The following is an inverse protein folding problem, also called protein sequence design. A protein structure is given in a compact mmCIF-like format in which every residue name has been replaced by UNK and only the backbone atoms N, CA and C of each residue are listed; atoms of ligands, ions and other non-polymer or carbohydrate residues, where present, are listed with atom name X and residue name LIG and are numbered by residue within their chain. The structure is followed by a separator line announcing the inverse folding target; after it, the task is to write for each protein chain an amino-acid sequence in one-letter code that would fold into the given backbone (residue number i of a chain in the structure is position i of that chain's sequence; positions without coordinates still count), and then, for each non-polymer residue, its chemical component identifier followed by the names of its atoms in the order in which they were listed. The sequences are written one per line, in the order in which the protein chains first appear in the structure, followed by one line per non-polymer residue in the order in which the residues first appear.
data_IF_938577155214
#
_entry.id   IF_938577155214
#
_cell.length_a   1.000
_cell.length_b   1.000
_cell.length_c   1.000
_cell.angle_alpha   90.00
_cell.angle_beta   90.00
_cell.angle_gamma   90.00
#
_symmetry.space_group_name_H-M   'P 1'
#
loop_
_entity.id
_entity.type
_entity.pdbx_description
1 polymer ?
#
# COMPACT_ATOMS: atom_id res chain seq x y z
N UNK A 1 -20.92 -0.92 3.82
CA UNK A 1 -20.37 -1.10 2.67
C UNK A 1 -20.07 0.76 2.64
N UNK A 2 -18.98 1.06 2.62
CA UNK A 2 -18.37 2.80 2.39
C UNK A 2 -18.52 2.50 0.84
N UNK A 3 -18.99 3.18 0.20
CA UNK A 3 -19.09 3.00 -1.54
C UNK A 3 -17.70 3.79 -1.45
N UNK A 4 -17.02 3.31 -2.43
CA UNK A 4 -15.92 4.04 -3.11
C UNK A 4 -16.24 5.19 -3.42
N UNK A 5 -15.68 6.46 -3.14
CA UNK A 5 -16.16 7.97 -3.41
C UNK A 5 -15.78 7.64 -5.19
N UNK A 6 -16.41 8.32 -6.00
CA UNK A 6 -15.62 8.66 -7.65
C UNK A 6 -14.45 8.89 -7.70
N UNK A 7 -13.94 9.71 -6.47
CA UNK A 7 -12.69 9.95 -6.59
C UNK A 7 -11.45 8.85 -6.65
N UNK A 8 -11.93 8.57 -5.26
CA UNK A 8 -11.14 6.79 -4.94
C UNK A 8 -11.01 5.58 -6.25
N UNK A 9 -11.77 6.07 -6.44
CA UNK A 9 -12.42 4.72 -7.81
C UNK A 9 -11.06 5.34 -8.61
N UNK A 10 -10.90 7.21 -9.54
CA UNK A 10 -10.68 7.55 -10.64
C UNK A 10 -9.31 7.63 -9.90
N UNK A 11 -8.24 7.98 -9.11
CA UNK A 11 -6.94 8.03 -8.39
C UNK A 11 -6.61 6.75 -8.35
N UNK A 12 -6.94 5.89 -7.41
CA UNK A 12 -6.59 5.04 -7.35
C UNK A 12 -6.90 3.41 -7.98
N UNK A 13 -7.83 3.42 -8.64
CA UNK A 13 -7.70 2.39 -10.13
C UNK A 13 -7.14 3.07 -11.29
N UNK A 14 -6.67 4.38 -11.67
CA UNK A 14 -6.10 4.77 -12.37
C UNK A 14 -4.60 4.98 -12.38
N UNK A 15 -4.32 4.47 -11.48
CA UNK A 15 -2.60 3.87 -11.02
C UNK A 15 -2.47 2.43 -9.62
N UNK A 16 -2.94 3.28 -8.99
CA UNK A 16 -2.04 2.27 -7.52
C UNK A 16 -2.74 1.08 -7.28
N UNK A 17 -4.26 0.73 -8.60
CA UNK A 17 -4.73 -0.75 -8.13
C UNK A 17 -3.81 -1.56 -9.50
N UNK A 18 -2.92 -0.98 -10.07
CA UNK A 18 -2.11 -1.46 -11.08
C UNK A 18 -1.15 -1.84 -11.22
N UNK A 19 -0.53 -2.47 -9.97
CA UNK A 19 0.87 -2.72 -10.04
C UNK A 19 1.17 -4.15 -10.65
N UNK A 20 -0.14 -5.07 -10.65
CA UNK A 20 0.14 -6.10 -11.32
C UNK A 20 0.22 -6.67 -12.77
N UNK A 21 -0.64 -5.44 -13.30
CA UNK A 21 -1.13 -5.40 -15.40
C UNK A 21 -0.35 -4.69 -15.53
N UNK A 22 -0.43 -3.13 -15.00
CA UNK A 22 0.30 -2.30 -15.25
C UNK A 22 1.60 -1.51 -14.32
N UNK A 23 3.09 -2.01 -14.81
CA UNK A 23 3.70 -1.93 -13.01
C UNK A 23 4.31 -0.62 -13.70
N UNK A 24 4.43 0.58 -14.92
CA UNK A 24 4.68 1.75 -15.22
C UNK A 24 4.01 2.73 -15.17
N UNK A 25 2.26 2.46 -14.85
CA UNK A 25 1.47 3.31 -14.06
C UNK A 25 1.51 3.67 -12.78
N UNK A 26 1.73 2.11 -12.19
CA UNK A 26 1.94 2.04 -10.66
C UNK A 26 3.25 3.08 -10.17
N UNK A 27 4.44 3.13 -11.12
CA UNK A 27 5.33 3.83 -10.69
C UNK A 27 5.17 5.03 -10.84
N UNK A 28 4.34 5.56 -11.83
CA UNK A 28 4.49 6.89 -12.45
C UNK A 28 3.38 7.91 -11.09
N UNK A 29 2.03 6.85 -10.59
CA UNK A 29 1.11 6.86 -9.76
C UNK A 29 1.77 7.47 -8.12
N UNK A 30 2.85 6.37 -7.80
CA UNK A 30 3.71 7.08 -6.78
C UNK A 30 4.78 7.72 -7.00
N UNK A 31 5.36 8.17 -7.48
CA UNK A 31 6.35 9.23 -8.22
C UNK A 31 5.51 10.55 -8.14
N UNK A 32 4.42 10.52 -8.88
CA UNK A 32 3.28 11.96 -8.78
C UNK A 32 2.69 11.94 -6.87
N UNK A 33 2.85 11.36 -6.17
CA UNK A 33 1.97 11.28 -5.15
C UNK A 33 1.98 12.55 -4.25
N UNK A 34 3.48 12.64 -3.86
CA UNK A 34 3.69 13.94 -3.35
C UNK A 34 3.96 15.40 -3.86
N UNK A 35 3.85 15.28 -5.20
CA UNK A 35 3.39 16.57 -5.90
C UNK A 35 2.40 16.61 -5.95
N UNK A 36 1.16 15.70 -6.39
CA UNK A 36 -0.19 15.93 -6.44
C UNK A 36 -0.65 16.16 -4.74
N UNK A 37 -0.20 16.14 -3.62
CA UNK A 37 -0.81 16.14 -2.75
C UNK A 37 0.21 18.06 -2.03
N UNK A 38 1.27 18.13 -2.56
CA UNK A 38 1.60 19.39 -2.34
C UNK A 38 1.02 20.59 -3.02
N UNK A 39 0.47 20.05 -4.63
CA UNK A 39 -0.12 21.28 -5.26
C UNK A 39 -1.55 20.98 -5.56
N UNK A 40 -2.51 20.43 -3.98
CA UNK A 40 -3.76 19.83 -4.13
C UNK A 40 -4.63 21.34 -3.40
N UNK A 41 -4.47 21.72 -4.57
CA UNK A 41 -5.48 23.72 -4.62
C UNK A 41 -7.11 22.86 -4.44
N UNK A 42 -7.18 22.08 -5.08
CA UNK A 42 -9.04 21.32 -4.76
C UNK A 42 -9.40 20.99 -3.52
N UNK A 43 -7.92 20.44 -3.08
CA UNK A 43 -8.43 19.00 -1.41
C UNK A 43 -8.50 17.78 -2.06
N UNK A 44 -8.80 17.87 -3.32
CA UNK A 44 -9.15 16.19 -4.00
C UNK A 44 -8.15 15.24 -3.68
N UNK A 45 -7.08 15.48 -3.75
CA UNK A 45 -5.84 14.35 -3.31
C UNK A 45 -5.77 14.25 -1.89
N UNK A 46 -6.40 15.37 -1.20
CA UNK A 46 -6.50 15.07 0.58
C UNK A 46 -6.91 14.33 0.99
N UNK A 47 -8.38 13.99 0.54
CA UNK A 47 -9.42 13.71 0.43
C UNK A 47 -9.49 12.44 0.13
N UNK A 48 -8.13 11.82 -1.05
CA UNK A 48 -8.23 10.44 -1.28
C UNK A 48 -7.43 10.25 -0.34
N UNK A 49 -6.31 10.62 -0.16
CA UNK A 49 -5.44 10.13 1.23
C UNK A 49 -6.06 9.85 2.46
N UNK A 50 -7.03 11.27 2.85
CA UNK A 50 -8.04 10.20 3.81
C UNK A 50 -9.08 9.38 3.98
N UNK A 51 -9.36 9.27 2.68
CA UNK A 51 -10.25 7.97 2.22
C UNK A 51 -9.24 6.75 2.53
N UNK A 52 -8.56 6.64 1.83
CA UNK A 52 -7.63 5.50 1.40
C UNK A 52 -7.45 4.89 3.46
N UNK A 53 -7.40 6.06 3.91
CA UNK A 53 -6.63 5.93 5.45
C UNK A 53 -7.94 5.06 6.17
N UNK A 54 -9.06 5.24 5.55
CA UNK A 54 -10.52 4.97 6.44
C UNK A 54 -10.71 3.78 5.70
N UNK A 55 -10.16 3.07 4.34
CA UNK A 55 -10.29 1.71 4.02
C UNK A 55 -9.13 0.18 4.67
N UNK A 56 -8.02 1.31 5.12
CA UNK A 56 -7.08 0.67 5.76
C UNK A 56 -7.71 0.44 7.21
N UNK A 57 -7.98 1.32 7.98
CA UNK A 57 -8.56 1.31 9.69
C UNK A 57 -9.85 0.38 9.77
N UNK A 58 -10.42 0.26 8.45
CA UNK A 58 -11.79 -0.60 8.59
C UNK A 58 -12.01 -1.84 7.84
N UNK A 59 -10.72 -2.04 7.47
CA UNK A 59 -10.59 -2.94 6.26
C UNK A 59 -11.70 -3.63 5.69
N UNK A 60 -12.25 -2.23 4.37
CA UNK A 60 -13.10 -2.06 4.04
C UNK A 60 -13.29 -2.08 2.37
N UNK A 61 -11.82 -2.43 2.01
CA UNK A 61 -11.55 -2.75 0.61
C UNK A 61 -11.37 -4.17 0.21
N UNK A 62 -12.74 -4.39 -0.53
CA UNK A 62 -12.80 -5.89 -0.04
C UNK A 62 -11.41 -6.96 -0.98
N UNK A 63 -11.53 -8.17 -1.29
CA UNK A 63 -10.68 -8.64 -1.31
C UNK A 63 -10.55 -9.01 -3.00
N UNK A 64 -9.74 -8.83 -4.37
CA UNK A 64 -10.65 -8.92 -5.46
C UNK A 64 -10.65 -10.36 -6.18
N UNK A 65 -10.63 -11.29 -5.34
CA UNK A 65 -10.85 -12.47 -5.37
C UNK A 65 -11.26 -13.59 -4.37
N UNK A 66 -11.59 -14.57 -4.87
CA UNK A 66 -12.22 -15.33 -3.05
C UNK A 66 -10.89 -16.35 -2.98
N UNK A 67 -9.78 -16.26 -3.68
CA UNK A 67 -8.70 -16.59 -3.04
C UNK A 67 -7.44 -15.91 -2.39
N UNK A 68 -7.80 -14.65 -2.53
CA UNK A 68 -7.12 -13.66 -1.55
C UNK A 68 -8.10 -13.93 -0.29
N UNK A 69 -7.46 -13.60 0.93
CA UNK A 69 -8.12 -13.00 2.03
C UNK A 69 -8.09 -11.77 2.50
N UNK A 70 -9.09 -11.20 3.29
CA UNK A 70 -9.25 -9.76 3.51
C UNK A 70 -7.73 -9.04 4.07
N UNK A 71 -7.42 -10.18 5.13
CA UNK A 71 -5.89 -9.78 5.88
C UNK A 71 -4.81 -9.47 4.38
N UNK A 72 -4.82 -10.37 3.33
CA UNK A 72 -3.78 -10.06 2.10
C UNK A 72 -3.95 -8.87 1.43
N UNK A 73 -5.27 -8.74 1.34
CA UNK A 73 -6.16 -6.72 0.80
C UNK A 73 -5.16 -5.77 1.76
N UNK A 74 -5.33 -6.14 3.11
CA UNK A 74 -5.22 -5.14 4.44
C UNK A 74 -3.77 -4.92 3.80
N UNK A 75 -2.62 -5.95 4.16
CA UNK A 75 -1.61 -5.32 4.31
C UNK A 75 -0.69 -5.03 2.64
N UNK A 76 -1.74 -5.36 1.55
CA UNK A 76 -1.30 -4.95 0.07
C UNK A 76 -1.41 -3.25 0.55
N UNK A 77 -2.80 -3.03 0.78
CA UNK A 77 -3.00 -1.28 1.27
C UNK A 77 -1.93 -1.06 2.02
N UNK A 78 -1.45 -1.31 3.27
CA UNK A 78 -0.06 -0.47 3.77
C UNK A 78 1.24 -0.75 2.93
N UNK A 79 1.03 -2.03 1.78
CA UNK A 79 2.11 -1.45 0.97
C UNK A 79 2.01 -0.67 0.04
N UNK A 80 0.69 -0.22 -0.48
CA UNK A 80 0.42 1.21 -1.53
C UNK A 80 0.23 2.62 -0.40
N UNK A 81 -0.06 2.24 0.64
CA UNK A 81 0.52 3.61 1.47
C UNK A 81 1.76 3.90 1.53
N UNK A 82 2.48 2.87 2.16
CA UNK A 82 4.00 2.89 1.91
C UNK A 82 4.88 3.31 0.97
N UNK A 83 4.66 3.01 -0.21
CA UNK A 83 4.74 4.02 -1.48
C UNK A 83 4.23 4.98 -1.80
N UNK A 84 2.98 5.12 -1.95
CA UNK A 84 2.37 6.85 -2.55
C UNK A 84 2.81 7.79 -0.86
N UNK A 85 2.87 7.64 0.41
CA UNK A 85 2.80 8.34 1.02
C UNK A 85 3.99 8.34 2.36
N UNK A 86 4.75 7.52 2.35
CA UNK A 86 5.75 7.03 3.04
C UNK A 86 5.71 6.52 4.05
N UNK A 87 6.66 6.03 4.93
CA UNK A 87 6.95 5.06 6.41
C UNK A 87 6.24 5.28 7.34
N UNK A 88 5.11 7.18 7.43
CA UNK A 88 4.00 6.82 8.52
C UNK A 88 2.87 5.80 8.16
N UNK A 89 2.75 5.52 9.04
CA UNK A 89 1.43 4.37 8.91
C UNK A 89 0.27 4.66 8.70
N UNK A 90 -0.99 4.80 8.21
CA UNK A 90 -2.05 5.13 7.79
C UNK A 90 -2.84 5.78 8.84
N UNK A 91 -2.94 7.08 9.11
CA UNK A 91 -3.89 7.31 10.77
C UNK A 91 -4.83 6.32 11.15
N UNK A 92 -4.73 5.72 12.35
CA UNK A 92 -5.35 4.77 13.08
C UNK A 92 -5.70 3.46 12.53
N UNK A 93 -4.23 3.38 11.70
CA UNK A 93 -4.21 1.31 11.44
C UNK A 93 -4.10 0.72 12.45
N UNK A 94 -4.93 -0.06 13.03
CA UNK A 94 -4.67 -1.06 13.90
C UNK A 94 -3.79 -2.09 13.99
N UNK A 95 -3.38 -2.41 12.83
CA UNK A 95 -2.01 -3.30 12.62
C UNK A 95 -0.85 -2.94 11.57
N UNK A 96 -0.46 -1.50 12.50
CA UNK A 96 0.74 -0.73 11.31
C UNK A 96 1.83 -2.24 10.81
N UNK A 97 2.62 -1.84 10.00
CA UNK A 97 3.88 -2.48 9.08
C UNK A 97 5.02 -1.57 10.69
N UNK A 98 6.02 -2.65 11.74
CA UNK A 98 7.39 -2.04 11.91
C UNK A 98 7.75 -1.19 10.93
N UNK A 99 8.50 0.24 11.16
CA UNK A 99 9.08 0.65 10.14
C UNK A 99 10.17 0.51 9.72
N UNK A 100 11.15 -0.87 10.66
CA UNK A 100 12.18 -1.50 10.16
C UNK A 100 12.08 -2.96 9.59
N UNK A 101 10.67 -3.07 9.31
CA UNK A 101 10.74 -4.02 8.07
C UNK A 101 10.60 -3.76 6.92
N UNK A 102 10.51 -2.57 6.56
CA UNK A 102 10.48 -1.90 5.04
C UNK A 102 11.56 -2.13 4.42
N UNK A 103 11.73 -2.66 2.99
CA UNK A 103 12.90 -2.79 2.44
C UNK A 103 13.78 -4.16 3.32
N UNK A 104 13.43 -4.70 4.30
CA UNK A 104 14.41 -5.29 5.05
C UNK A 104 13.82 -7.01 4.71
N UNK A 105 12.56 -7.32 5.78
CA UNK A 105 11.32 -8.27 5.41
C UNK A 105 10.16 -7.90 5.03
N UNK A 106 9.84 -7.21 4.66
CA UNK A 106 8.71 -6.58 4.28
C UNK A 106 9.56 -5.64 2.56
N UNK A 107 8.63 -6.15 1.33
CA UNK A 107 8.56 -5.74 0.26
C UNK A 107 7.39 -4.91 -0.35
N UNK A 108 7.11 -3.93 -1.13
CA UNK A 108 6.47 -3.85 -1.99
C UNK A 108 6.53 -4.19 -3.17
N UNK A 109 5.51 -3.33 -4.17
CA UNK A 109 5.63 -3.30 -5.12
C UNK A 109 6.38 -2.30 -6.15
N UNK A 110 6.14 -1.02 -5.73
CA UNK A 110 7.44 -0.05 -5.98
C UNK A 110 8.99 -0.55 -5.40
N UNK A 111 9.74 -1.29 -4.85
CA UNK A 111 10.66 -1.99 -4.31
C UNK A 111 10.74 -3.07 -5.82
N UNK A 112 9.90 -3.77 -6.24
CA UNK A 112 10.31 -4.45 -7.08
C UNK A 112 10.31 -4.39 -8.07
N UNK A 113 9.85 -2.98 -8.84
CA UNK A 113 9.38 -2.65 -10.33
C UNK A 113 9.89 -1.81 -10.24
N UNK A 114 10.42 -0.23 -9.20
CA UNK A 114 10.91 0.80 -9.42
C UNK A 114 12.08 0.79 -9.27
N UNK A 115 13.26 0.05 -8.68
CA UNK A 115 14.30 -0.05 -7.83
C UNK A 115 15.38 -1.49 -8.82
N UNK A 116 16.08 -1.32 -9.34
CA UNK A 116 16.90 -2.14 -10.14
C UNK A 116 17.97 -1.91 -9.53
N UNK A 117 19.32 -3.10 -9.23
CA UNK A 117 20.79 -3.29 -9.33
C UNK A 117 21.48 -1.99 -8.61
N UNK A 118 20.98 -0.90 -9.89
CA UNK A 118 21.47 0.37 -9.44
C UNK A 118 20.89 1.45 -9.72
N UNK A 119 20.84 2.50 -9.40
CA UNK A 119 20.24 3.93 -9.03
C UNK A 119 19.87 4.25 -10.74
N UNK A 120 20.58 4.34 -11.33
CA UNK A 120 21.11 4.61 -13.32
C UNK A 120 19.72 3.77 -14.00
N UNK A 121 19.65 2.76 -13.20
CA UNK A 121 18.35 1.58 -13.95
C UNK A 121 17.41 1.30 -13.62
N UNK A 122 17.23 2.46 -12.53
CA UNK A 122 16.18 2.61 -11.71
C UNK A 122 15.04 3.87 -12.30
N UNK A 123 13.27 3.30 -11.69
CA UNK A 123 12.63 4.80 -11.63
C UNK A 123 13.34 6.36 -11.38
N UNK A 124 12.92 7.00 -12.22
CA UNK A 124 13.59 8.21 -12.14
C UNK A 124 13.30 8.73 -10.84
N UNK A 125 12.00 8.92 -10.46
CA UNK A 125 11.64 8.88 -8.80
C UNK A 125 12.51 8.31 -7.36
N UNK A 126 13.34 6.86 -7.87
CA UNK A 126 13.46 6.00 -6.74
C UNK A 126 14.61 6.25 -6.27
N UNK A 127 15.61 6.92 -6.45
CA UNK A 127 16.61 8.01 -5.53
C UNK A 127 16.21 8.70 -4.11
N UNK A 128 15.36 9.78 -5.02
CA UNK A 128 14.47 10.65 -4.18
C UNK A 128 13.05 9.80 -2.91
N UNK A 129 12.76 8.63 -3.53
CA UNK A 129 12.16 7.92 -3.18
C UNK A 129 12.54 7.02 -2.03
N UNK A 130 13.72 6.56 -2.24
CA UNK A 130 14.60 5.58 -1.08
C UNK A 130 14.87 6.78 -0.05
N UNK A 131 15.70 7.85 -0.39
CA UNK A 131 16.34 8.56 0.48
C UNK A 131 14.88 9.35 1.51
N UNK A 132 13.48 9.18 1.16
CA UNK A 132 12.76 9.56 1.86
C UNK A 132 12.08 9.03 2.99
N UNK A 133 12.52 7.97 2.42
CA UNK A 133 12.27 6.18 3.36
C UNK A 133 13.50 5.74 4.37
N UNK A 134 14.54 6.64 3.71
CA UNK A 134 16.22 5.83 4.98
C UNK A 134 16.09 4.49 3.75
N UNK A 135 15.94 4.24 3.10
CA UNK A 135 16.61 3.11 2.40
C UNK A 135 17.47 3.34 0.89
N UNK A 136 17.99 2.31 0.99
CA UNK A 136 19.12 1.78 -0.41
C UNK A 136 18.86 0.44 -1.58
N UNK A 137 19.56 0.73 -2.60
CA UNK A 137 19.45 -0.15 -3.11
C UNK A 137 20.09 -1.33 -2.51
N UNK A 138 21.11 -0.99 -1.92
CA UNK A 138 21.55 -2.72 -0.82
C UNK A 138 20.36 -3.20 -0.02
N UNK A 139 19.71 -2.32 0.82
CA UNK A 139 18.62 -3.04 1.95
C UNK A 139 17.64 -3.81 0.67
N UNK A 140 17.24 -3.50 -0.47
CA UNK A 140 15.96 -3.65 -1.44
C UNK A 140 16.75 -5.06 -1.90
N UNK A 141 17.65 -4.83 -2.26
CA UNK A 141 18.93 -6.50 -3.14
C UNK A 141 18.69 -7.36 -2.12
N UNK A 142 19.02 -6.87 -0.84
CA UNK A 142 19.20 -8.11 -0.06
C UNK A 142 17.70 -8.64 0.55
N UNK A 143 17.09 -7.57 0.51
CA UNK A 143 15.94 -8.30 1.21
C UNK A 143 14.87 -9.35 -0.51
N UNK A 144 15.30 -8.96 -1.52
CA UNK A 144 14.71 -9.53 -2.54
C UNK A 144 15.82 -10.66 -2.65
N UNK A 145 16.77 -10.57 -2.04
CA UNK A 145 17.69 -12.42 -2.42
C UNK A 145 17.37 -13.12 -0.89
N UNK A 146 16.15 -12.65 0.06
CA UNK A 146 15.68 -13.27 1.15
C UNK A 146 14.53 -14.07 0.86
N UNK A 147 13.31 -13.41 -0.26
CA UNK A 147 12.86 -14.04 -0.88
C UNK A 147 12.54 -14.94 -1.89
N UNK A 148 12.31 -16.18 -1.57
CA UNK A 148 12.35 -17.22 -2.38
C UNK A 148 11.81 -16.85 -3.43
N UNK A 149 10.65 -16.48 -3.67
CA UNK A 149 9.57 -15.86 -4.87
C UNK A 149 9.75 -14.55 -5.99
N UNK A 150 10.99 -13.40 -4.85
CA UNK A 150 10.95 -11.95 -5.27
C UNK A 150 9.71 -11.44 -4.93
N UNK A 151 8.59 -11.96 -4.27
CA UNK A 151 7.41 -11.34 -4.74
C UNK A 151 6.80 -10.34 -2.93
N UNK A 152 5.77 -9.58 -3.09
CA UNK A 152 5.48 -8.94 -1.60
C UNK A 152 5.63 -9.91 -0.65
N UNK A 153 5.93 -9.04 0.89
CA UNK A 153 6.02 -9.93 1.40
C UNK A 153 4.75 -10.04 2.46
N UNK A 154 3.90 -10.91 2.64
CA UNK A 154 2.72 -10.65 3.81
C UNK A 154 2.89 -11.56 4.83
N UNK A 155 2.47 -10.73 6.12
CA UNK A 155 2.68 -11.09 7.45
C UNK A 155 1.34 -11.79 7.55
N UNK A 156 1.38 -12.93 8.65
CA UNK A 156 0.35 -13.29 8.92
C UNK A 156 -0.85 -12.17 10.04
N UNK A 157 -1.61 -12.81 9.62
CA UNK A 157 -2.89 -11.84 10.39
C UNK A 157 -2.65 -11.81 12.26
N UNK A 158 -2.52 -11.11 12.46
CA UNK A 158 -2.09 -10.77 14.00
C UNK A 158 -3.28 -11.05 14.55
N UNK A 159 -3.11 -11.57 16.13
CA UNK A 159 -4.19 -11.50 17.42
C UNK A 159 -5.17 -10.60 17.32
N UNK A 160 -6.18 -10.71 17.32
CA UNK A 160 -7.16 -9.75 17.61
C UNK A 160 -7.84 -9.27 15.88
N UNK A 161 -6.57 -9.40 15.20
CA UNK A 161 -7.24 -9.19 13.67
C UNK A 161 -9.00 -9.51 13.40
N UNK A 162 -9.36 -10.45 13.81
CA UNK A 162 -10.81 -11.58 13.10
C UNK A 162 -11.47 -10.56 14.02
N UNK A 163 -11.55 -10.34 15.57
CA UNK A 163 -12.15 -10.02 16.13
C UNK A 163 -12.21 -8.44 15.80
N UNK A 164 -11.70 -7.41 15.58
CA UNK A 164 -11.34 -6.15 15.26
C UNK A 164 -12.57 -6.15 13.90
N UNK A 165 -12.39 -6.94 12.95
CA UNK A 165 -13.27 -7.32 11.48
C UNK A 165 -14.91 -7.75 11.88
N UNK A 166 -15.20 -8.07 13.36
CA UNK A 166 -16.56 -8.51 13.20
C UNK A 166 -16.85 -7.66 14.36
N UNK A 167 -16.43 -6.79 15.22
CA UNK A 167 -16.44 -5.17 15.77
C UNK A 167 -16.61 -4.68 14.77
N UNK A 168 -16.04 -4.19 13.60
CA UNK A 168 -16.75 -3.48 12.48
C UNK A 168 -17.90 -3.47 11.66
N UNK A 169 -17.97 -5.13 11.28
CA UNK A 169 -18.94 -5.51 11.10
C UNK A 169 -20.56 -5.49 11.78
N UNK A 170 -20.01 -5.18 13.28
CA UNK A 170 -21.40 -5.00 14.08
C UNK A 170 -21.64 -3.92 14.25
N UNK A 171 -20.83 -2.96 13.71
CA UNK A 171 -20.54 -1.30 13.84
C UNK A 171 -21.45 -0.87 12.64
N UNK A 172 -21.29 -1.78 11.40
CA UNK A 172 -21.96 -1.26 10.39
C UNK A 172 -20.66 -0.49 9.67
N UNK A 173 -19.62 -0.57 9.73
CA UNK A 173 -18.79 -0.02 9.14
C UNK A 173 -18.09 -0.02 7.56
N UNK A 174 -18.33 -2.01 7.63
CA UNK A 174 -17.92 -2.82 6.87
C UNK A 174 -18.68 -4.06 6.39
N UNK A 175 -18.43 -5.11 5.80
CA UNK A 175 -19.87 -5.82 5.39
C UNK A 175 -18.81 -7.02 5.23
N UNK A 176 -18.99 -8.57 5.88
CA UNK A 176 -18.29 -9.00 5.81
C UNK A 176 -17.80 -10.02 4.30
N UNK A 177 -16.33 -10.33 4.22
CA UNK A 177 -15.93 -10.64 3.13
C UNK A 177 -16.19 -12.09 3.15
N UNK A 178 -16.33 -12.98 1.99
CA UNK A 178 -15.69 -14.54 2.20
C UNK A 178 -14.57 -15.02 2.52
N UNK A 179 -14.08 -15.72 3.28
CA UNK A 179 -12.66 -16.21 3.39
C UNK A 179 -12.35 -15.41 4.86
N UNK A 180 -12.95 -14.68 5.68
CA UNK A 180 -12.74 -14.25 7.33
C UNK A 180 -13.00 -15.41 8.46
#
# INVERSE_FOLDING_TARGET
MIPWSRRFQLIFGGGFALADDEPALYIEAVEEAPVRLANDASGSYHAFREEFAVHIRESSFPPESEAESQWMTDEWLRDVWYDAFGPEPAPGDPFPVPQEDWGHSRLTDYMLHAINQTLETSAPGAAEWLAARGLTVEDIGAAVDRSPTQSVGFRSAPEGWLDHLHDLTARGLREAQPGE
#
